data_IF_525795510913
#
_entry.id   IF_525795510913
#
_cell.length_a   1.000
_cell.length_b   1.000
_cell.length_c   1.000
_cell.angle_alpha   90.00
_cell.angle_beta   90.00
_cell.angle_gamma   90.00
#
_symmetry.space_group_name_H-M   'P 1'
#
loop_
_entity.id
_entity.type
_entity.pdbx_description
1 polymer ?
#
# COMPACT_ATOMS: atom_id res chain seq x y z
N UNK A 1 -15.32 0.61 -13.85
CA UNK A 1 -15.72 -0.59 -14.59
C UNK A 1 -15.20 -1.96 -13.50
N UNK A 2 -14.30 -2.55 -13.66
CA UNK A 2 -13.60 -3.62 -13.07
C UNK A 2 -14.41 -3.64 -11.93
N UNK A 3 -14.20 -2.71 -11.02
CA UNK A 3 -14.85 -2.89 -9.45
C UNK A 3 -16.07 -2.96 -9.16
N UNK A 4 -16.96 -2.03 -10.29
CA UNK A 4 -18.44 -2.59 -9.86
C UNK A 4 -18.53 -3.65 -10.51
N UNK A 5 -17.91 -4.84 -11.39
CA UNK A 5 -18.10 -5.91 -12.23
C UNK A 5 -18.52 -6.87 -11.17
N UNK A 6 -17.15 -6.80 -10.32
CA UNK A 6 -17.05 -7.80 -9.05
C UNK A 6 -18.10 -7.77 -8.34
N UNK A 7 -18.27 -6.51 -8.04
CA UNK A 7 -19.26 -6.25 -7.07
C UNK A 7 -20.38 -6.86 -7.13
N UNK A 8 -20.95 -6.83 -8.37
CA UNK A 8 -22.08 -7.23 -9.06
C UNK A 8 -21.95 -9.13 -8.67
N UNK A 9 -20.85 -9.46 -8.81
CA UNK A 9 -21.55 -11.12 -8.66
C UNK A 9 -22.01 -11.50 -7.03
N UNK A 10 -22.28 -10.58 -6.37
CA UNK A 10 -22.81 -10.67 -5.27
C UNK A 10 -24.58 -10.65 -5.26
N UNK A 11 -24.83 -10.16 -6.42
CA UNK A 11 -26.18 -9.45 -6.43
C UNK A 11 -27.16 -10.71 -7.87
N UNK A 12 -28.49 -11.10 -7.54
CA UNK A 12 -29.17 -11.44 -8.45
C UNK A 12 -28.96 -11.33 -9.72
N UNK A 13 -29.31 -12.75 -10.29
CA UNK A 13 -29.28 -12.50 -12.05
C UNK A 13 -29.75 -11.16 -12.79
N UNK A 14 -30.99 -11.24 -12.04
CA UNK A 14 -31.72 -9.74 -13.07
C UNK A 14 -31.35 -8.68 -12.37
N UNK A 15 -30.11 -8.18 -11.42
CA UNK A 15 -29.91 -7.22 -11.52
C UNK A 15 -28.59 -7.09 -12.24
N UNK A 16 -27.88 -8.24 -12.48
CA UNK A 16 -26.84 -7.99 -13.10
C UNK A 16 -27.05 -8.09 -14.33
N UNK A 17 -28.39 -8.55 -15.26
CA UNK A 17 -28.93 -8.09 -16.49
C UNK A 17 -29.15 -6.68 -16.70
N UNK A 18 -29.78 -6.15 -15.71
CA UNK A 18 -29.90 -4.47 -15.58
C UNK A 18 -28.92 -3.83 -15.65
N UNK A 19 -28.29 -4.31 -14.97
CA UNK A 19 -26.43 -3.65 -15.36
C UNK A 19 -25.68 -3.31 -16.36
N UNK A 20 -25.64 -4.87 -17.11
CA UNK A 20 -25.25 -5.28 -17.75
C UNK A 20 -26.05 -3.80 -19.13
N UNK A 21 -27.18 -4.00 -19.16
CA UNK A 21 -27.78 -3.31 -20.19
C UNK A 21 -27.10 -1.77 -19.19
N UNK A 22 -27.44 -1.36 -18.57
CA UNK A 22 -27.25 0.06 -18.30
C UNK A 22 -25.61 0.41 -18.96
N UNK A 23 -24.37 -0.79 -18.49
CA UNK A 23 -23.45 -0.14 -18.66
C UNK A 23 -22.83 -0.39 -20.28
N UNK A 24 -23.89 -0.80 -20.93
CA UNK A 24 -24.04 -1.00 -22.50
C UNK A 24 -24.52 0.57 -22.74
N UNK A 25 -26.01 0.51 -22.54
CA UNK A 25 -26.27 2.05 -23.08
C UNK A 25 -25.16 3.19 -22.43
N UNK A 26 -24.46 3.52 -21.70
CA UNK A 26 -23.47 4.50 -21.06
C UNK A 26 -22.13 4.17 -21.89
N UNK A 27 -22.01 3.66 -22.77
CA UNK A 27 -20.62 2.91 -23.86
C UNK A 27 -19.61 3.18 -22.53
N UNK A 28 -19.96 2.77 -21.37
CA UNK A 28 -18.38 1.77 -20.61
C UNK A 28 -17.67 0.99 -21.35
N UNK A 29 -15.95 1.15 -21.19
CA UNK A 29 -15.54 0.52 -21.49
C UNK A 29 -14.53 0.31 -20.40
N UNK A 30 -13.59 -1.07 -20.38
CA UNK A 30 -13.00 -1.64 -19.29
C UNK A 30 -11.73 -0.98 -19.55
N UNK A 31 -10.89 -0.49 -20.62
CA UNK A 31 -9.90 0.32 -20.74
C UNK A 31 -10.09 1.62 -21.00
N UNK A 32 -9.44 2.77 -20.54
CA UNK A 32 -10.26 3.95 -20.47
C UNK A 32 -8.71 5.09 -20.84
N UNK A 33 -8.77 5.83 -21.82
CA UNK A 33 -7.59 6.82 -21.57
C UNK A 33 -7.97 7.81 -20.32
N UNK A 34 -7.08 8.45 -19.83
CA UNK A 34 -7.34 9.69 -18.68
C UNK A 34 -5.69 10.35 -18.31
N UNK A 35 -6.04 11.34 -18.24
CA UNK A 35 -4.45 12.24 -17.52
C UNK A 35 -4.10 11.57 -16.38
N UNK A 36 -2.81 11.65 -15.89
CA UNK A 36 -2.23 10.70 -14.98
C UNK A 36 -2.63 11.46 -13.23
N UNK A 37 -2.74 13.01 -13.99
CA UNK A 37 -3.64 13.24 -12.99
C UNK A 37 -4.75 13.66 -12.46
N UNK A 38 -5.74 13.04 -13.60
CA UNK A 38 -7.36 12.25 -13.14
C UNK A 38 -7.23 11.34 -12.54
N UNK A 39 -6.16 10.18 -13.14
CA UNK A 39 -6.29 8.62 -12.47
C UNK A 39 -6.06 8.68 -10.71
N UNK A 40 -5.18 9.68 -10.49
CA UNK A 40 -4.28 9.54 -9.12
C UNK A 40 -5.40 10.92 -8.45
N UNK A 41 -5.03 11.87 -8.95
CA UNK A 41 -5.53 13.21 -7.75
C UNK A 41 -6.64 13.87 -8.42
N UNK A 42 -6.66 14.56 -9.14
CA UNK A 42 -7.86 15.30 -9.06
C UNK A 42 -9.30 14.19 -9.45
N UNK A 43 -9.25 12.50 -9.85
CA UNK A 43 -10.37 12.49 -9.99
C UNK A 43 -11.23 12.39 -11.81
N UNK A 44 -11.51 11.54 -12.05
CA UNK A 44 -12.79 11.79 -13.36
C UNK A 44 -14.05 11.88 -13.18
N UNK A 45 -14.45 11.76 -13.79
CA UNK A 45 -16.22 11.79 -13.39
C UNK A 45 -16.07 10.20 -13.79
N UNK A 46 -17.63 9.51 -13.33
CA UNK A 46 -17.21 7.98 -13.82
C UNK A 46 -18.67 7.95 -13.64
N UNK A 47 -19.94 7.53 -14.78
CA UNK A 47 -21.04 7.19 -14.55
C UNK A 47 -21.37 5.96 -13.74
N UNK A 48 -20.29 4.86 -13.66
CA UNK A 48 -21.31 4.13 -12.37
C UNK A 48 -20.50 4.44 -11.27
N UNK A 49 -19.51 5.69 -10.77
CA UNK A 49 -19.39 5.70 -9.56
C UNK A 49 -20.56 6.99 -8.93
N UNK A 50 -21.35 7.44 -9.92
CA UNK A 50 -22.52 8.59 -9.99
C UNK A 50 -23.56 7.40 -9.35
N UNK A 51 -23.91 6.46 -9.95
CA UNK A 51 -24.72 5.39 -9.28
C UNK A 51 -24.65 4.96 -8.46
N UNK A 52 -23.62 4.21 -8.02
CA UNK A 52 -23.04 3.66 -6.98
C UNK A 52 -23.49 3.43 -5.83
N UNK A 53 -23.68 4.54 -5.13
CA UNK A 53 -24.50 4.56 -3.55
C UNK A 53 -26.47 4.27 -3.99
N UNK A 54 -26.60 4.10 -5.00
CA UNK A 54 -28.01 3.37 -5.22
C UNK A 54 -28.03 1.78 -4.83
N UNK A 55 -27.02 1.32 -4.88
CA UNK A 55 -27.03 -0.19 -4.44
C UNK A 55 -26.03 -0.74 -3.68
N UNK A 56 -24.52 -0.01 -3.71
CA UNK A 56 -23.75 -0.05 -2.32
C UNK A 56 -23.52 0.66 -1.48
N UNK A 57 -23.92 1.08 -0.41
CA UNK A 57 -23.97 1.59 0.75
C UNK A 57 -23.00 1.34 1.20
N UNK A 58 -21.98 2.32 1.78
CA UNK A 58 -20.64 2.75 2.62
C UNK A 58 -19.57 3.03 1.84
N UNK A 59 -19.51 2.73 0.02
CA UNK A 59 -18.82 3.05 -1.09
C UNK A 59 -18.45 4.46 -0.25
N UNK A 60 -17.38 5.22 -0.51
CA UNK A 60 -16.99 6.63 -0.29
C UNK A 60 -17.64 7.25 -1.82
N UNK A 61 -18.66 7.94 -1.95
CA UNK A 61 -19.14 8.90 -2.54
C UNK A 61 -18.40 9.95 -2.46
N UNK A 62 -17.65 10.39 -3.65
CA UNK A 62 -16.69 11.81 -3.88
C UNK A 62 -17.36 12.31 -5.47
N UNK A 63 -18.56 12.96 -4.95
CA UNK A 63 -19.43 14.13 -6.24
C UNK A 63 -19.01 13.12 -7.44
N UNK A 64 -19.27 11.79 -7.05
CA UNK A 64 -19.17 10.82 -9.26
C UNK A 64 -18.12 11.00 -9.26
N UNK A 65 -16.97 11.16 -8.65
CA UNK A 65 -15.42 10.88 -9.32
C UNK A 65 -14.71 9.99 -8.97
N UNK A 66 -13.94 9.17 -9.87
CA UNK A 66 -13.02 7.50 -9.33
C UNK A 66 -11.71 8.23 -9.18
N UNK A 67 -10.85 8.41 -8.19
CA UNK A 67 -9.36 7.98 -8.55
C UNK A 67 -8.70 7.30 -7.47
N UNK A 68 -7.22 7.08 -7.72
CA UNK A 68 -6.85 6.60 -6.68
C UNK A 68 -6.64 7.08 -4.95
N UNK A 69 -5.68 8.78 -4.74
CA UNK A 69 -6.02 9.18 -4.15
C UNK A 69 -6.50 10.37 -4.06
N UNK A 70 -7.77 10.51 -4.50
CA UNK A 70 -8.66 11.35 -4.17
C UNK A 70 -9.31 11.56 -2.87
N UNK A 71 -9.33 12.78 -2.88
CA UNK A 71 -9.43 13.84 -1.66
C UNK A 71 -8.19 13.70 -0.60
N UNK A 72 -7.11 13.03 -0.61
CA UNK A 72 -5.88 13.08 0.21
C UNK A 72 -5.47 14.07 -0.16
N UNK A 73 -4.85 14.80 -0.82
CA UNK A 73 -4.27 16.22 -0.52
C UNK A 73 -4.54 17.22 0.41
N UNK A 74 -3.75 17.25 0.86
CA UNK A 74 -4.39 17.95 2.43
C UNK A 74 -4.70 17.35 3.31
N UNK A 75 -4.66 15.63 3.57
CA UNK A 75 -5.60 15.01 4.53
C UNK A 75 -4.89 14.12 5.57
N UNK A 76 -4.80 13.60 6.33
CA UNK A 76 -4.19 12.87 7.17
C UNK A 76 -4.72 11.36 6.96
N UNK A 77 -4.44 10.35 7.64
CA UNK A 77 -4.91 8.52 7.15
C UNK A 77 -5.20 8.68 8.79
N UNK A 78 -5.94 9.17 9.23
CA UNK A 78 -6.25 9.09 10.78
C UNK A 78 -5.87 9.32 12.10
N UNK A 79 -6.08 9.02 13.14
CA UNK A 79 -5.81 9.72 14.62
C UNK A 79 -4.67 8.35 14.83
N UNK A 80 -3.49 8.17 14.92
CA UNK A 80 -2.69 8.06 15.32
C UNK A 80 -2.14 8.20 16.71
N UNK A 81 -2.41 7.44 17.93
CA UNK A 81 -2.11 7.79 18.84
C UNK A 81 -0.74 6.41 19.49
N UNK A 82 0.30 7.25 19.74
CA UNK A 82 1.53 6.64 19.82
C UNK A 82 2.07 6.75 21.52
N UNK A 83 3.07 5.92 21.63
CA UNK A 83 3.95 6.12 23.21
C UNK A 83 5.36 7.48 22.79
N UNK A 84 5.16 8.09 23.78
CA UNK A 84 6.28 9.63 24.00
C UNK A 84 7.81 8.74 24.31
N UNK A 85 8.02 7.73 25.08
CA UNK A 85 9.06 6.69 24.83
C UNK A 85 9.44 7.83 26.41
N UNK A 86 8.96 8.51 27.02
CA UNK A 86 8.99 9.45 28.48
C UNK A 86 9.65 7.96 29.90
N UNK A 87 8.97 7.02 29.47
CA UNK A 87 8.47 5.49 30.50
C UNK A 87 9.49 4.78 29.95
N UNK A 88 9.69 4.52 28.92
CA UNK A 88 10.48 3.51 28.39
C UNK A 88 11.01 3.95 27.13
N UNK A 89 12.29 4.41 27.05
CA UNK A 89 12.76 4.31 25.01
C UNK A 89 12.34 4.19 24.30
N UNK A 90 12.40 2.50 24.36
CA UNK A 90 12.16 1.35 24.01
C UNK A 90 11.21 1.69 22.75
N UNK A 91 10.16 1.96 23.58
CA UNK A 91 8.42 2.21 23.12
C UNK A 91 8.12 3.55 22.38
N UNK A 92 9.55 4.40 21.86
CA UNK A 92 9.55 6.05 21.59
C UNK A 92 8.51 5.41 20.22
N UNK A 93 7.57 6.22 19.68
CA UNK A 93 6.72 6.44 18.31
C UNK A 93 6.03 4.66 18.15
N UNK A 94 6.16 3.93 18.55
CA UNK A 94 5.34 2.75 18.82
C UNK A 94 4.06 2.65 18.47
N UNK A 95 3.04 2.24 17.94
CA UNK A 95 1.77 2.85 17.23
C UNK A 95 0.85 2.25 18.90
N UNK A 96 -0.10 2.75 19.29
CA UNK A 96 -0.73 2.18 20.88
C UNK A 96 -2.11 2.25 20.06
N UNK A 97 -2.32 2.84 19.03
CA UNK A 97 -3.95 3.13 18.60
C UNK A 97 -4.19 3.46 17.43
N UNK A 98 -5.12 3.04 16.51
CA UNK A 98 -5.35 3.99 15.23
C UNK A 98 -7.12 4.45 15.34
N UNK A 99 -7.21 5.57 15.71
CA UNK A 99 -8.72 6.10 15.35
C UNK A 99 -9.53 5.13 16.68
N UNK A 100 -8.68 5.28 17.67
CA UNK A 100 -8.95 4.87 18.94
C UNK A 100 -9.27 3.06 19.03
N UNK A 101 -9.09 2.38 18.10
CA UNK A 101 -8.68 0.99 17.93
C UNK A 101 -7.30 0.07 18.08
N UNK A 102 -7.31 -0.66 18.98
CA UNK A 102 -5.91 -1.36 19.25
C UNK A 102 -5.41 -2.36 18.28
N UNK A 103 -6.51 -2.56 17.25
CA UNK A 103 -6.43 -3.93 16.48
C UNK A 103 -7.35 -3.05 15.24
N UNK A 104 -6.86 -3.89 14.20
CA UNK A 104 -7.80 -3.68 12.79
C UNK A 104 -8.93 -4.74 13.02
N UNK A 105 -9.87 -4.66 11.77
CA UNK A 105 -11.15 -5.49 11.36
C UNK A 105 -10.76 -5.80 10.25
N UNK A 106 -9.86 -6.05 9.87
CA UNK A 106 -9.79 -6.44 8.07
C UNK A 106 -9.54 -7.69 7.80
N UNK A 107 -8.73 -8.16 9.14
CA UNK A 107 -8.56 -9.77 9.02
C UNK A 107 -8.81 -11.30 9.62
N UNK A 108 -8.46 -12.26 9.31
CA UNK A 108 -9.50 -13.45 10.26
C UNK A 108 -7.96 -13.40 11.12
N UNK A 109 -8.98 -13.79 12.65
CA UNK A 109 -8.30 -13.59 13.73
C UNK A 109 -7.28 -12.32 14.21
N UNK A 110 -6.84 -12.82 15.51
CA UNK A 110 -6.29 -11.55 16.32
C UNK A 110 -5.05 -10.85 15.96
N UNK A 111 -4.36 -12.00 15.50
CA UNK A 111 -2.86 -11.56 15.18
C UNK A 111 -2.81 -10.90 13.85
N UNK A 112 -3.15 -11.35 13.03
CA UNK A 112 -3.17 -10.49 11.60
C UNK A 112 -4.03 -8.98 11.55
N UNK A 113 -4.20 -8.95 12.75
CA UNK A 113 -5.36 -7.89 13.16
C UNK A 113 -4.41 -6.63 13.33
N UNK A 114 -3.41 -7.35 14.09
CA UNK A 114 -2.29 -6.13 15.27
C UNK A 114 -1.75 -5.23 14.47
N UNK A 115 -1.84 -4.11 15.17
CA UNK A 115 -1.23 -3.13 14.58
C UNK A 115 -0.02 -2.87 15.06
N UNK A 116 1.24 -3.21 14.96
CA UNK A 116 2.69 -3.28 15.09
C UNK A 116 3.43 -2.33 14.95
N UNK A 117 4.27 -1.64 15.70
CA UNK A 117 5.57 -0.81 15.39
C UNK A 117 5.86 0.51 14.91
N UNK A 118 5.88 0.99 14.22
CA UNK A 118 6.07 2.56 14.30
C UNK A 118 5.37 2.97 12.73
N UNK A 119 5.42 4.38 12.79
CA UNK A 119 4.75 4.74 11.03
C UNK A 119 6.40 4.47 9.89
N UNK A 120 7.30 4.16 10.43
CA UNK A 120 8.62 3.79 9.42
C UNK A 120 9.39 5.13 9.71
N UNK A 121 9.43 6.17 9.74
CA UNK A 121 10.02 7.45 9.55
C UNK A 121 10.88 7.36 10.94
N UNK A 122 10.54 7.38 12.11
CA UNK A 122 11.19 7.10 13.40
C UNK A 122 10.63 6.09 14.23
N UNK A 123 11.66 5.64 14.57
CA UNK A 123 11.13 4.66 15.88
C UNK A 123 12.14 4.80 16.88
N UNK A 124 12.17 3.25 18.04
CA UNK A 124 13.12 3.76 18.81
C UNK A 124 14.74 3.22 18.65
N UNK A 125 15.26 3.39 19.48
CA UNK A 125 16.73 3.55 19.43
C UNK A 125 16.44 1.74 18.92
N UNK A 126 17.56 1.60 18.16
CA UNK A 126 17.60 -0.03 17.86
C UNK A 126 18.49 -0.54 18.73
N UNK A 127 18.33 -2.35 18.97
CA UNK A 127 19.27 -2.80 19.59
C UNK A 127 20.48 -3.27 19.26
N UNK A 128 21.42 -3.64 19.98
CA UNK A 128 22.60 -4.15 19.50
C UNK A 128 23.06 -5.24 18.30
N UNK A 129 22.39 -5.73 18.43
CA UNK A 129 21.76 -6.51 17.51
C UNK A 129 20.69 -6.72 16.36
N UNK A 130 19.96 -5.98 15.80
CA UNK A 130 19.01 -5.70 15.18
C UNK A 130 18.77 -6.92 14.46
N UNK A 131 17.69 -7.74 14.35
CA UNK A 131 16.98 -8.54 13.45
C UNK A 131 15.95 -8.43 12.67
N UNK A 132 15.04 -7.15 13.31
CA UNK A 132 13.96 -7.10 12.19
C UNK A 132 13.32 -5.59 12.42
N UNK A 133 12.57 -5.04 11.90
CA UNK A 133 12.23 -3.85 12.08
C UNK A 133 10.67 -3.85 11.45
N UNK A 134 9.88 -3.27 12.21
CA UNK A 134 8.26 -3.75 12.27
C UNK A 134 7.67 -2.47 12.18
N UNK A 135 7.18 -2.01 11.20
CA UNK A 135 6.03 -0.93 10.57
C UNK A 135 4.72 -1.20 10.15
N UNK A 136 3.97 -0.33 10.55
CA UNK A 136 2.54 0.05 10.21
C UNK A 136 2.37 1.25 9.25
N UNK A 137 1.51 0.93 7.85
CA UNK A 137 1.41 2.37 7.37
C UNK A 137 -0.10 1.98 6.68
N UNK A 138 -1.13 2.71 6.50
CA UNK A 138 -2.34 2.40 6.58
C UNK A 138 -3.06 2.00 4.97
N UNK A 139 -1.74 2.16 3.86
CA UNK A 139 -2.03 1.77 2.71
C UNK A 139 -2.20 -0.10 2.56
N UNK A 140 -0.78 -0.15 3.18
CA UNK A 140 -0.94 -2.20 3.24
C UNK A 140 -1.59 -2.74 4.02
N UNK A 141 -2.56 -2.03 5.02
CA UNK A 141 -3.77 -2.69 5.87
C UNK A 141 -3.33 -3.64 7.00
N UNK A 142 -1.81 -4.01 6.91
CA UNK A 142 -1.57 -5.00 8.15
C UNK A 142 -0.35 -4.48 8.28
N UNK A 143 0.53 -5.13 9.39
CA UNK A 143 1.78 -4.28 9.73
C UNK A 143 2.75 -5.02 8.91
N UNK A 144 3.62 -4.65 8.90
CA UNK A 144 5.07 -5.07 7.88
C UNK A 144 6.12 -5.53 8.80
N UNK A 145 7.47 -6.42 8.34
CA UNK A 145 8.01 -6.51 9.31
C UNK A 145 9.07 -6.61 8.44
N UNK A 146 9.95 -6.16 8.21
CA UNK A 146 11.49 -6.22 7.21
C UNK A 146 12.58 -6.87 8.14
N UNK A 147 13.53 -7.61 7.76
CA UNK A 147 14.66 -8.10 7.66
C UNK A 147 16.10 -7.60 8.09
N UNK A 148 16.67 -7.04 9.07
CA UNK A 148 17.98 -6.90 9.18
C UNK A 148 18.81 -7.57 7.91
N UNK A 149 19.32 -6.77 7.34
CA UNK A 149 20.30 -7.43 5.91
C UNK A 149 22.46 -6.73 6.29
N UNK A 150 22.14 -5.83 6.26
CA UNK A 150 23.46 -5.04 6.51
C UNK A 150 23.67 -3.69 7.37
N UNK A 151 24.57 -3.68 7.09
CA UNK A 151 25.48 -1.46 7.79
C UNK A 151 25.49 -1.09 6.06
N UNK A 152 25.22 0.14 6.07
CA UNK A 152 25.28 1.39 5.28
C UNK A 152 25.73 2.49 5.95
N UNK A 153 26.47 3.40 4.95
CA UNK A 153 26.54 4.40 5.32
C UNK A 153 25.62 5.81 4.23
N UNK A 154 25.11 7.01 5.14
CA UNK A 154 24.55 7.51 3.94
C UNK A 154 25.47 8.93 5.14
N UNK A 155 26.12 9.46 3.46
CA UNK A 155 26.79 11.20 4.21
C UNK A 155 27.35 11.06 5.04
N UNK A 156 28.35 10.25 5.98
CA UNK A 156 28.85 9.39 7.32
C UNK A 156 27.59 9.22 8.07
N UNK A 157 26.62 9.30 7.92
CA UNK A 157 25.87 8.97 9.62
C UNK A 157 25.34 7.25 8.98
N UNK A 158 26.12 6.34 10.07
CA UNK A 158 26.26 4.87 9.90
C UNK A 158 24.64 4.54 10.20
N UNK A 159 23.83 3.33 9.13
CA UNK A 159 22.63 3.07 9.64
C UNK A 159 22.53 1.40 9.12
N UNK A 160 21.23 1.03 9.89
CA UNK A 160 21.20 -0.50 9.61
C UNK A 160 20.12 -0.79 8.78
N UNK A 161 20.36 -1.50 7.71
CA UNK A 161 19.74 -1.75 6.20
C UNK A 161 18.70 -2.72 6.98
N UNK A 162 17.57 -2.64 6.67
CA UNK A 162 16.33 -3.65 6.94
C UNK A 162 15.62 -3.89 5.46
N UNK A 163 15.72 -4.80 4.81
CA UNK A 163 14.74 -5.26 3.72
C UNK A 163 13.57 -6.31 3.55
N UNK A 164 12.18 -6.32 3.15
CA UNK A 164 11.38 -7.33 3.14
C UNK A 164 11.69 -8.66 2.85
N UNK A 165 11.53 -9.72 3.67
CA UNK A 165 12.00 -11.12 3.46
C UNK A 165 10.49 -11.72 2.11
N UNK A 166 11.53 -12.46 1.50
CA UNK A 166 10.73 -12.98 0.12
C UNK A 166 9.17 -13.39 0.69
N UNK A 167 9.06 -13.96 1.70
CA UNK A 167 7.77 -14.77 1.88
C UNK A 167 6.86 -13.19 3.08
N UNK A 168 7.14 -12.03 3.03
CA UNK A 168 6.30 -10.92 3.49
C UNK A 168 4.93 -11.34 3.04
N UNK A 169 4.64 -11.22 1.44
CA UNK A 169 3.45 -11.61 0.71
C UNK A 169 3.33 -13.01 0.46
N UNK A 170 3.63 -14.17 0.95
CA UNK A 170 3.48 -15.10 0.67
C UNK A 170 2.47 -15.55 1.11
N UNK A 171 1.35 -16.52 0.02
CA UNK A 171 0.30 -17.50 0.53
C UNK A 171 0.68 -17.88 2.17
N UNK A 172 -0.67 -18.88 2.49
CA UNK A 172 -0.84 -19.43 4.47
C UNK A 172 0.03 -20.64 3.62
N UNK A 173 0.16 -21.18 2.91
CA UNK A 173 0.67 -22.71 2.50
C UNK A 173 2.56 -22.76 2.76
N UNK A 174 2.41 -21.43 1.88
CA UNK A 174 4.22 -21.22 1.68
C UNK A 174 4.89 -20.55 3.07
N UNK A 175 4.08 -19.57 3.63
CA UNK A 175 4.17 -19.02 5.31
C UNK A 175 2.77 -19.24 5.87
N UNK A 176 2.67 -19.90 7.23
CA UNK A 176 1.66 -20.09 7.86
C UNK A 176 1.43 -18.86 8.72
N UNK A 177 2.31 -17.63 8.82
CA UNK A 177 1.71 -16.64 9.49
C UNK A 177 1.06 -15.94 8.58
N UNK A 178 0.69 -16.00 7.41
CA UNK A 178 0.47 -15.49 6.32
C UNK A 178 -1.43 -16.16 6.34
N UNK A 179 -1.51 -17.22 6.91
CA UNK A 179 -2.97 -18.10 6.54
C UNK A 179 -3.83 -16.85 6.70
N UNK A 180 -4.31 -15.95 7.84
CA UNK A 180 -4.93 -15.13 7.68
C UNK A 180 -5.00 -13.94 7.24
N UNK A 181 -4.03 -13.81 5.97
CA UNK A 181 -4.11 -12.58 4.84
C UNK A 181 -5.25 -13.15 3.96
N UNK A 182 -5.42 -14.78 3.55
CA UNK A 182 -5.44 -15.45 2.31
C UNK A 182 -7.28 -15.09 2.62
N UNK A 183 -7.40 -14.40 1.04
CA UNK A 183 -8.83 -14.03 1.18
C UNK A 183 -9.55 -15.07 0.21
N UNK A 184 -8.52 -15.82 -0.74
CA UNK A 184 -9.04 -16.70 -1.71
C UNK A 184 -8.55 -17.42 -1.54
N UNK A 185 -8.85 -19.06 -1.38
CA UNK A 185 -7.76 -20.32 -1.61
C UNK A 185 -7.41 -20.89 -2.89
N UNK A 186 -6.10 -21.21 -3.09
CA UNK A 186 -5.31 -21.34 -3.72
C UNK A 186 -4.71 -20.19 -4.73
N UNK A 187 -4.72 -19.00 -4.06
CA UNK A 187 -3.67 -17.96 -4.63
C UNK A 187 -2.60 -18.23 -4.81
N UNK A 188 -1.60 -17.98 -5.67
CA UNK A 188 -0.42 -17.49 -5.74
C UNK A 188 0.56 -16.90 -5.01
N UNK A 189 1.45 -17.03 -3.74
CA UNK A 189 2.63 -16.00 -3.37
C UNK A 189 2.88 -14.80 -4.25
N UNK A 190 3.10 -14.09 -3.13
CA UNK A 190 3.47 -13.18 -3.67
C UNK A 190 3.01 -11.32 -3.87
N UNK A 191 1.31 -11.50 -3.74
CA UNK A 191 0.34 -10.11 -3.50
C UNK A 191 -0.20 -10.11 -1.88
N UNK A 192 -0.66 -9.31 -1.87
CA UNK A 192 -1.69 -8.79 -1.05
C UNK A 192 -3.17 -8.38 -1.22
N UNK A 193 -4.12 -9.33 -0.55
CA UNK A 193 -5.59 -8.77 -1.33
C UNK A 193 -5.85 -7.60 -0.11
N UNK A 194 -6.39 -6.70 -0.67
CA UNK A 194 -6.28 -5.23 0.14
C UNK A 194 -8.18 -4.80 0.02
N UNK A 195 -8.82 -5.64 -0.63
CA UNK A 195 -10.45 -5.39 -0.40
C UNK A 195 -10.81 -5.29 0.88
N UNK A 196 -10.39 -5.95 2.12
CA UNK A 196 -11.12 -5.46 3.02
C UNK A 196 -10.89 -4.57 3.54
N UNK A 197 -9.88 -3.45 2.92
CA UNK A 197 -9.53 -2.19 3.67
C UNK A 197 -9.67 -1.00 2.65
N UNK A 198 -10.18 -1.46 1.51
CA UNK A 198 -10.24 -0.71 -0.23
C UNK A 198 -12.28 -1.26 -0.67
N UNK A 199 -12.78 -0.92 0.52
CA UNK A 199 -14.22 -1.24 0.23
C UNK A 199 -14.55 -1.93 -1.13
N UNK A 200 -13.89 -2.96 -0.52
CA UNK A 200 -14.02 -4.52 -1.41
C UNK A 200 -13.66 -4.46 -3.03
N UNK A 201 -13.02 -3.31 -3.12
CA UNK A 201 -12.55 -3.13 -4.56
C UNK A 201 -11.34 -4.22 -4.47
N UNK A 202 -11.39 -4.95 -5.85
CA UNK A 202 -10.32 -5.79 -5.61
C UNK A 202 -9.26 -6.32 -6.23
N UNK A 203 -8.93 -5.38 -4.79
CA UNK A 203 -7.20 -4.50 -5.04
C UNK A 203 -6.06 -5.36 -4.67
N UNK A 204 -5.18 -5.74 -5.51
CA UNK A 204 -3.57 -6.52 -5.18
C UNK A 204 -2.36 -5.79 -5.00
N UNK A 205 -1.96 -5.71 -3.70
CA UNK A 205 -0.76 -5.10 -3.66
C UNK A 205 0.44 -6.06 -3.81
N UNK A 206 1.66 -5.63 -4.89
CA UNK A 206 2.76 -6.89 -4.84
C UNK A 206 3.89 -5.63 -4.50
N UNK A 207 5.19 -6.17 -5.29
CA UNK A 207 5.76 -5.78 -5.36
C UNK A 207 6.32 -5.00 -6.78
N UNK A 208 6.88 -3.98 -7.43
CA UNK A 208 7.21 -3.54 -8.71
C UNK A 208 7.66 -5.04 -9.53
N UNK A 209 6.61 -4.93 -10.78
CA UNK A 209 6.74 -5.80 -11.54
C UNK A 209 6.74 -7.58 -11.40
N UNK A 210 5.70 -7.79 -10.34
CA UNK A 210 5.49 -9.07 -9.33
C UNK A 210 6.86 -9.58 -9.18
N UNK A 211 8.19 -8.63 -8.85
CA UNK A 211 9.31 -9.20 -8.19
C UNK A 211 8.94 -9.79 -7.03
N UNK A 212 9.93 -11.07 -6.69
CA UNK A 212 9.50 -12.17 -5.26
C UNK A 212 7.90 -12.63 -5.28
N UNK A 213 7.35 -12.33 -6.63
CA UNK A 213 5.86 -13.06 -6.72
C UNK A 213 6.51 -14.14 -7.31
N UNK A 214 5.15 -15.26 -7.50
CA UNK A 214 5.20 -16.49 -8.63
C UNK A 214 5.06 -16.19 -9.71
N UNK A 215 6.22 -17.05 -10.72
CA UNK A 215 6.37 -16.28 -11.94
C UNK A 215 4.98 -16.44 -12.68
N UNK A 216 3.70 -17.36 -12.25
CA UNK A 216 2.20 -17.12 -12.59
C UNK A 216 1.96 -15.81 -13.14
N UNK A 217 1.78 -15.11 -12.43
CA UNK A 217 1.74 -13.34 -12.40
C UNK A 217 2.42 -12.83 -13.67
N UNK A 218 3.58 -13.27 -13.93
CA UNK A 218 4.43 -12.66 -15.28
C UNK A 218 4.06 -12.89 -16.37
N UNK A 219 3.61 -14.67 -16.22
CA UNK A 219 2.94 -14.68 -17.92
C UNK A 219 1.82 -14.29 -18.17
N UNK A 220 1.26 -13.66 -17.29
CA UNK A 220 0.00 -12.88 -17.67
C UNK A 220 0.09 -11.66 -18.24
N UNK A 221 1.43 -10.93 -18.05
CA UNK A 221 1.32 -9.40 -18.73
C UNK A 221 2.49 -9.16 -19.30
N UNK A 222 2.59 -8.67 -20.51
CA UNK A 222 3.61 -8.63 -21.39
C UNK A 222 4.82 -7.23 -20.38
N UNK A 223 5.85 -7.31 -20.86
CA UNK A 223 6.76 -6.49 -20.59
C UNK A 223 7.17 -6.46 -19.02
N UNK A 224 6.96 -7.11 -18.31
CA UNK A 224 7.66 -7.34 -16.91
C UNK A 224 8.83 -7.73 -16.77
N UNK A 225 9.77 -7.15 -16.34
CA UNK A 225 11.18 -7.35 -15.60
C UNK A 225 11.82 -7.13 -14.53
N UNK A 226 11.26 -7.75 -13.38
CA UNK A 226 11.43 -7.99 -11.93
C UNK A 226 13.34 -7.57 -11.84
N UNK A 227 13.50 -6.75 -10.41
CA UNK A 227 14.76 -7.25 -10.33
C UNK A 227 15.46 -6.25 -8.90
N UNK A 228 16.26 -7.43 -8.31
CA UNK A 228 16.06 -6.13 -7.01
C UNK A 228 16.32 -4.78 -6.75
N UNK A 229 17.36 -3.83 -7.74
CA UNK A 229 17.81 -2.86 -7.62
C UNK A 229 16.79 -1.71 -7.83
N UNK A 230 15.71 -2.26 -8.83
CA UNK A 230 14.79 -1.50 -9.36
C UNK A 230 13.21 -1.59 -8.47
N UNK A 231 12.93 -2.66 -7.85
CA UNK A 231 12.05 -2.91 -7.62
C UNK A 231 11.99 -3.61 -6.00
N UNK A 232 13.09 -3.26 -5.31
CA UNK A 232 13.34 -4.06 -4.13
C UNK A 232 12.93 -2.89 -3.10
N UNK A 233 12.57 -3.14 -2.20
CA UNK A 233 12.00 -2.20 -0.63
C UNK A 233 13.38 -2.20 0.63
N UNK A 234 13.83 -1.10 0.97
CA UNK A 234 14.37 -1.39 2.04
C UNK A 234 14.47 -0.17 2.84
N UNK A 235 14.28 -0.13 4.39
CA UNK A 235 14.69 0.94 5.21
C UNK A 235 15.91 1.29 5.94
N UNK A 236 16.47 2.21 5.80
CA UNK A 236 17.65 2.36 6.71
C UNK A 236 18.18 3.42 7.94
N UNK A 237 18.05 2.83 9.33
CA UNK A 237 17.83 3.42 10.31
C UNK A 237 18.90 3.84 10.43
N UNK A 238 19.11 4.80 11.51
CA UNK A 238 20.60 5.54 12.20
C UNK A 238 19.81 5.24 13.59
N UNK A 239 20.98 3.84 14.13
CA UNK A 239 20.95 2.93 15.42
C UNK A 239 20.47 3.34 16.30
N UNK A 240 21.12 4.77 16.94
CA UNK A 240 21.35 5.71 18.22
C UNK A 240 20.00 6.24 18.65
N UNK A 241 19.44 6.95 17.48
CA UNK A 241 18.43 8.08 17.33
C UNK A 241 17.07 6.91 16.94
N UNK A 242 17.13 5.86 16.30
CA UNK A 242 15.96 5.43 15.80
C UNK A 242 15.14 6.11 14.29
N UNK A 243 15.91 7.37 13.85
CA UNK A 243 15.75 7.81 12.55
C UNK A 243 15.82 7.32 11.29
N UNK A 244 14.88 7.01 10.53
CA UNK A 244 15.01 6.35 9.14
C UNK A 244 15.74 7.38 8.19
N UNK A 245 17.04 7.25 7.48
CA UNK A 245 17.92 8.01 6.79
C UNK A 245 17.69 7.72 5.33
N UNK A 246 17.55 6.47 4.96
CA UNK A 246 17.15 6.19 3.39
C UNK A 246 15.82 5.35 3.60
N UNK A 247 14.35 5.42 2.58
CA UNK A 247 13.14 5.01 2.84
C UNK A 247 12.99 4.90 1.84
N UNK A 248 12.99 3.28 0.93
CA UNK A 248 12.40 2.96 -0.58
C UNK A 248 11.43 1.59 -0.02
N UNK A 249 10.14 2.46 -0.15
CA UNK A 249 9.15 1.54 0.11
C UNK A 249 8.54 1.48 -1.19
N UNK A 250 8.96 0.43 -2.00
CA UNK A 250 7.88 -0.14 -3.31
C UNK A 250 6.89 -0.73 -3.64
N UNK A 251 5.80 -0.82 -4.16
CA UNK A 251 5.00 -1.40 -4.09
C UNK A 251 3.99 -0.83 -5.40
N UNK A 252 3.42 -2.19 -5.60
CA UNK A 252 2.40 -1.90 -7.22
C UNK A 252 0.96 -2.62 -7.21
N UNK A 253 -0.25 -1.54 -7.75
CA UNK A 253 -1.49 -1.78 -7.70
C UNK A 253 -1.93 -3.02 -8.74
N UNK A 254 -2.55 -3.55 -8.18
CA UNK A 254 -3.33 -4.57 -9.18
C UNK A 254 -4.46 -5.04 -8.97
N UNK A 255 -5.31 -5.13 -10.67
CA UNK A 255 -6.49 -5.00 -10.42
C UNK A 255 -7.06 -6.11 -10.54
N UNK A 256 -7.78 -7.26 -9.78
CA UNK A 256 -7.86 -8.35 -10.00
C UNK A 256 -9.23 -8.13 -10.85
N UNK A 257 -9.59 -8.20 -12.13
CA UNK A 257 -10.64 -8.95 -13.09
C UNK A 257 -11.09 -10.23 -12.85
N UNK A 258 -12.37 -10.55 -13.26
CA UNK A 258 -12.76 -11.72 -13.13
C UNK A 258 -14.21 -11.89 -13.91
N UNK A 259 -14.25 -12.81 -14.88
CA UNK A 259 -15.16 -12.99 -15.44
C UNK A 259 -16.51 -12.38 -14.71
N UNK A 260 -17.48 -12.07 -15.41
CA UNK A 260 -18.85 -11.81 -14.62
C UNK A 260 -19.83 -12.38 -15.55
N UNK A 261 -20.12 -13.67 -15.73
CA UNK A 261 -21.26 -14.11 -16.55
C UNK A 261 -22.48 -13.02 -16.52
N UNK A 262 -22.85 -12.56 -18.28
CA UNK A 262 -24.26 -11.78 -18.16
C UNK A 262 -23.82 -9.96 -18.13
N UNK A 263 -22.39 -10.04 -18.09
CA UNK A 263 -21.75 -8.51 -18.51
C UNK A 263 -21.03 -8.81 -19.86
N UNK A 264 -21.70 -8.35 -20.57
CA UNK A 264 -21.33 -8.66 -22.08
C UNK A 264 -19.82 -7.87 -22.27
N UNK A 265 -19.72 -7.22 -21.67
CA UNK A 265 -18.29 -6.27 -21.64
C UNK A 265 -17.05 -7.53 -21.28
N UNK A 266 -17.62 -7.81 -20.27
CA UNK A 266 -16.62 -9.29 -19.60
C UNK A 266 -16.97 -10.03 -19.70
N UNK A 267 -17.78 -10.75 -20.43
CA UNK A 267 -17.88 -12.32 -21.44
C UNK A 267 -16.70 -13.05 -22.04
N UNK A 268 -15.95 -11.44 -22.45
CA UNK A 268 -14.85 -12.65 -23.19
C UNK A 268 -13.73 -12.11 -22.77
N UNK A 269 -13.27 -12.42 -21.50
CA UNK A 269 -12.37 -11.91 -20.70
C UNK A 269 -12.21 -13.49 -20.44
N UNK A 270 -10.73 -14.19 -21.08
CA UNK A 270 -10.09 -15.77 -20.91
C UNK A 270 -11.17 -16.46 -19.24
N UNK A 271 -10.92 -17.08 -18.95
CA UNK A 271 -11.33 -18.15 -18.10
C UNK A 271 -10.35 -18.40 -17.36
N UNK A 272 -9.17 -17.31 -16.96
CA UNK A 272 -8.05 -17.38 -16.06
C UNK A 272 -8.99 -17.03 -15.09
N UNK A 273 -8.13 -17.71 -13.96
CA UNK A 273 -9.07 -17.69 -12.21
C UNK A 273 -8.84 -16.62 -11.85
N UNK A 274 -7.48 -15.53 -11.99
CA UNK A 274 -7.16 -14.77 -11.91
C UNK A 274 -6.45 -13.57 -12.92
N UNK A 275 -7.08 -12.78 -13.93
CA UNK A 275 -6.75 -11.96 -14.77
C UNK A 275 -6.34 -10.57 -14.09
N UNK A 276 -5.56 -10.36 -14.00
CA UNK A 276 -4.78 -9.12 -13.27
C UNK A 276 -4.27 -7.89 -14.62
N UNK A 277 -4.73 -6.68 -14.07
CA UNK A 277 -4.33 -5.26 -14.35
C UNK A 277 -3.36 -5.28 -13.75
N UNK A 278 -1.64 -4.42 -14.27
CA UNK A 278 -1.11 -3.97 -13.34
C UNK A 278 -0.89 -2.52 -13.59
N UNK A 279 -1.11 -1.65 -12.56
CA UNK A 279 -0.90 -0.22 -12.04
C UNK A 279 0.10 -0.02 -11.67
N UNK A 280 1.15 0.62 -12.43
CA UNK A 280 2.01 0.58 -11.62
C UNK A 280 1.89 2.29 -10.75
N UNK A 281 2.36 1.97 -9.26
CA UNK A 281 3.10 2.89 -8.39
C UNK A 281 4.36 2.33 -7.94
N UNK A 282 4.95 3.84 -7.95
CA UNK A 282 6.21 3.55 -6.83
C UNK A 282 6.57 4.50 -6.40
N UNK A 283 7.03 4.76 -4.71
CA UNK A 283 7.34 5.03 -4.20
C UNK A 283 8.44 4.97 -3.60
N UNK A 284 9.85 6.98 -3.49
CA UNK A 284 10.64 6.66 -3.22
C UNK A 284 10.60 7.86 -2.52
N UNK A 285 11.22 7.72 -1.21
CA UNK A 285 11.59 9.10 -0.22
C UNK A 285 13.10 9.26 -0.12
N UNK A 286 14.09 10.00 -0.43
CA UNK A 286 15.45 10.01 -0.04
C UNK A 286 15.34 10.99 0.82
N UNK A 287 15.56 10.21 2.50
CA UNK A 287 15.18 11.63 3.27
C UNK A 287 16.85 12.16 4.00
N UNK A 288 17.67 11.73 3.55
CA UNK A 288 19.23 11.62 3.87
C UNK A 288 19.97 13.39 3.28
N UNK A 289 19.19 13.76 2.31
CA UNK A 289 19.28 14.88 2.05
C UNK A 289 18.90 15.91 2.85
N UNK A 290 18.15 16.01 3.93
CA UNK A 290 17.29 16.57 5.01
C UNK A 290 17.41 16.47 6.21
N UNK A 291 18.36 15.38 6.62
CA UNK A 291 18.57 14.76 8.01
C UNK A 291 20.01 15.58 8.94
N UNK A 292 20.19 16.93 9.28
CA UNK A 292 20.64 17.49 10.29
C UNK A 292 20.51 16.84 11.14
N UNK A 293 21.51 15.90 11.62
CA UNK A 293 21.53 14.91 12.80
C UNK A 293 21.80 16.40 14.23
N UNK A 294 21.24 16.28 15.06
CA UNK A 294 21.63 17.33 16.02
C UNK A 294 22.95 17.00 17.22
N UNK A 295 23.97 18.50 16.65
CA UNK A 295 25.41 17.85 17.78
C UNK A 295 24.96 17.70 18.78
N UNK A 296 25.17 16.44 19.56
CA UNK A 296 25.08 16.18 20.93
C UNK A 296 25.65 16.97 22.01
N UNK A 297 25.25 17.83 22.75
CA UNK A 297 25.58 18.68 24.04
C UNK A 297 24.59 18.13 25.05
N UNK A 298 25.44 17.75 26.40
CA UNK A 298 25.33 16.94 27.29
C UNK A 298 24.11 17.71 28.14
N UNK A 299 23.47 18.72 28.24
CA UNK A 299 22.62 19.52 28.69
C UNK A 299 21.14 19.45 28.56
N UNK A 300 20.77 18.30 28.08
CA UNK A 300 19.45 17.98 28.09
C UNK A 300 18.40 18.68 27.28
N UNK A 301 18.87 19.27 26.81
CA UNK A 301 18.20 20.35 25.25
C UNK A 301 17.24 19.04 24.35
N UNK A 302 17.17 17.73 24.39
CA UNK A 302 16.59 16.58 23.72
C UNK A 302 15.05 16.75 23.00
N UNK A 303 13.78 16.96 24.21
CA UNK A 303 12.57 17.17 23.78
C UNK A 303 12.18 18.02 22.71
N UNK A 304 13.01 19.60 23.00
CA UNK A 304 12.39 20.38 22.10
C UNK A 304 12.99 20.54 20.18
N UNK A 305 14.26 19.84 20.66
CA UNK A 305 14.44 19.79 19.21
C UNK A 305 14.81 18.92 18.85
N UNK A 306 14.08 17.47 19.10
CA UNK A 306 13.55 16.62 18.15
C UNK A 306 11.70 16.87 17.95
N UNK A 307 10.92 17.40 18.70
CA UNK A 307 9.75 17.44 18.75
C UNK A 307 9.87 18.67 17.54
N UNK A 308 10.43 19.68 17.66
CA UNK A 308 10.82 20.84 16.08
C UNK A 308 11.24 20.02 15.09
N UNK A 309 12.01 19.22 15.27
CA UNK A 309 12.59 18.50 13.70
C UNK A 309 11.12 17.41 14.02
N UNK A 310 10.50 16.46 14.55
CA UNK A 310 9.58 15.51 14.03
C UNK A 310 8.34 16.38 13.52
N UNK A 311 8.01 17.36 14.45
CA UNK A 311 6.89 18.73 13.71
C UNK A 311 6.92 18.65 12.06
N UNK A 312 8.33 19.35 12.01
CA UNK A 312 8.78 19.84 10.37
C UNK A 312 8.72 19.10 9.60
N UNK A 313 8.97 18.05 10.27
CA UNK A 313 9.48 16.86 9.09
C UNK A 313 7.79 15.88 8.45
N UNK A 314 6.99 15.72 10.02
CA UNK A 314 5.61 15.69 9.18
C UNK A 314 5.27 16.43 8.45
N UNK A 315 5.39 18.14 8.84
CA UNK A 315 3.86 18.56 7.70
C UNK A 315 5.67 18.86 6.02
N UNK A 316 6.31 18.52 6.53
CA UNK A 316 7.04 18.75 4.69
C UNK A 316 6.63 16.79 4.44
N UNK A 317 6.72 16.01 5.29
CA UNK A 317 5.96 14.59 4.92
C UNK A 317 4.47 14.40 4.32
N UNK A 318 3.54 15.23 4.82
CA UNK A 318 2.25 16.08 3.97
C UNK A 318 2.21 15.77 2.54
N UNK A 319 3.19 16.91 2.49
CA UNK A 319 3.36 17.45 1.04
C UNK A 319 4.00 16.92 0.04
N UNK A 320 4.43 15.59 -0.34
CA UNK A 320 5.49 14.58 -1.31
C UNK A 320 5.28 13.66 -1.00
N UNK A 321 3.88 12.77 -0.64
CA UNK A 321 3.80 11.93 -1.02
C UNK A 321 3.31 10.67 -2.19
N UNK A 322 3.97 11.19 -2.96
CA UNK A 322 3.97 10.59 -4.64
C UNK A 322 4.82 10.97 -5.60
N UNK A 323 5.76 10.31 -6.28
CA UNK A 323 5.78 10.55 -7.55
C UNK A 323 5.70 9.25 -7.88
N UNK A 324 4.54 9.21 -9.06
CA UNK A 324 3.71 8.27 -9.65
C UNK A 324 4.84 8.35 -11.28
N UNK A 325 5.32 7.24 -11.27
CA UNK A 325 6.23 7.05 -12.68
C UNK A 325 5.37 6.47 -13.50
N UNK A 326 4.40 6.75 -14.09
CA UNK A 326 3.56 5.62 -15.40
C UNK A 326 4.67 5.64 -16.35
N UNK A 327 5.40 4.47 -16.63
CA UNK A 327 5.98 3.90 -17.94
C UNK A 327 5.07 3.22 -18.70
N UNK A 328 4.52 4.26 -19.87
CA UNK A 328 3.73 3.82 -21.07
C UNK A 328 5.05 3.02 -21.96
N UNK A 329 5.45 1.90 -21.70
CA UNK A 329 5.98 1.32 -22.90
C UNK A 329 4.83 0.74 -23.77
N UNK A 330 4.34 1.65 -24.31
CA UNK A 330 3.40 1.42 -25.90
C UNK A 330 4.25 1.73 -26.65
N UNK A 331 5.13 1.07 -27.20
CA UNK A 331 5.64 0.96 -28.88
C UNK A 331 4.30 0.77 -29.61
N UNK A 332 3.86 1.62 -30.34
CA UNK A 332 3.24 1.62 -31.20
C UNK A 332 4.18 1.43 -32.63
N UNK A 333 3.87 -0.05 -33.38
CA UNK A 333 4.03 -0.37 -34.48
C UNK A 333 3.17 -0.09 -35.38
#
# INVERSE_FOLDING_TARGET
MIIAADILKNYNIGFRIAASIFLKLKSENIITQKKVRELVYDGYEDTIIKFAPLFKKGLPFKNGRFSWLYGKNATDDGLFTVFTGVDDQSQTNMINNLNGQDKLNFWKGDSCNMINGTSIEVGPPLPKNPESYTFYQTIFCRSLTFDYTGDETHFGIPAKRFKPPKDIFANGSDNSANSCFDLVEGRPSGVLDVRPCQFDAPVLLSFPHFHMADPSYRKKVHGLNPNDKDHGSHLDVEPVTGVSVDIQVRFQLNLQMSRVRVVLRLSNIEDDDDPLIDVKEEHKENLSKKVIVPNYDSSGSYEKSLSYFILRKSILFSERLCWIRLTTDLDYD
#
